data_IF_275261833006
#
_entry.id   IF_275261833006
#
_cell.length_a   1.000
_cell.length_b   1.000
_cell.length_c   1.000
_cell.angle_alpha   90.00
_cell.angle_beta   90.00
_cell.angle_gamma   90.00
#
_symmetry.space_group_name_H-M   'P 1'
#
loop_
_entity.id
_entity.type
_entity.pdbx_description
1 polymer ?
#
# COMPACT_ATOMS: atom_id res chain seq x y z
N UNK A 1 -10.05 -6.37 15.04
CA UNK A 1 -10.92 -6.28 14.31
C UNK A 1 -10.19 -4.39 14.01
N UNK A 2 -10.53 -4.03 13.20
CA UNK A 2 -9.96 -2.30 12.87
C UNK A 2 -10.94 -1.60 13.54
N UNK A 3 -10.12 -0.51 13.94
CA UNK A 3 -11.31 0.33 14.71
C UNK A 3 -11.23 2.03 13.99
N UNK A 4 -11.94 2.83 13.81
CA UNK A 4 -12.51 4.20 13.16
C UNK A 4 -11.70 4.68 15.18
N UNK A 5 -10.39 5.15 14.62
CA UNK A 5 -10.06 6.14 16.18
C UNK A 5 -10.57 7.52 15.86
N UNK A 6 -11.24 8.02 14.64
CA UNK A 6 -11.51 10.02 14.90
C UNK A 6 -11.76 10.29 13.67
N UNK A 7 -13.04 11.08 13.73
CA UNK A 7 -13.69 11.15 12.56
C UNK A 7 -14.25 12.91 13.23
N UNK A 8 -13.96 13.90 11.17
CA UNK A 8 -14.03 14.57 11.31
C UNK A 8 -14.33 15.45 10.16
N UNK A 9 -15.60 16.51 10.60
CA UNK A 9 -16.71 16.19 9.41
C UNK A 9 -16.33 18.44 9.54
N UNK A 10 -16.52 18.80 8.32
CA UNK A 10 -16.43 20.34 7.83
C UNK A 10 -17.26 20.59 6.98
N UNK A 11 -18.18 21.03 7.35
CA UNK A 11 -19.39 21.54 6.44
C UNK A 11 -19.12 22.74 5.40
N UNK A 12 -18.70 23.27 5.61
CA UNK A 12 -18.17 24.77 4.95
C UNK A 12 -17.52 24.65 3.72
N UNK A 13 -16.19 23.31 3.65
CA UNK A 13 -15.36 22.99 3.01
C UNK A 13 -15.65 21.44 2.48
N UNK A 14 -17.10 21.15 3.11
CA UNK A 14 -17.64 19.31 2.34
C UNK A 14 -16.70 18.45 2.73
N UNK A 15 -15.57 18.50 3.43
CA UNK A 15 -14.97 17.72 3.70
C UNK A 15 -14.94 16.49 5.36
N UNK A 16 -14.96 15.40 5.02
CA UNK A 16 -15.20 14.63 5.75
C UNK A 16 -13.34 13.34 5.92
N UNK A 17 -13.02 13.64 7.45
CA UNK A 17 -11.70 13.35 7.52
C UNK A 17 -11.33 12.24 8.24
N UNK A 18 -11.27 10.95 8.16
CA UNK A 18 -11.04 9.83 8.97
C UNK A 18 -9.88 9.09 9.24
N UNK A 19 -9.53 9.02 10.18
CA UNK A 19 -8.27 7.86 11.22
C UNK A 19 -8.98 6.80 11.56
N UNK A 20 -8.40 5.33 10.89
CA UNK A 20 -8.73 4.18 11.14
C UNK A 20 -7.38 3.75 11.42
N UNK A 21 -7.47 3.06 12.18
CA UNK A 21 -6.44 1.79 12.45
C UNK A 21 -6.76 0.48 12.25
N UNK A 22 -5.41 -0.15 11.94
CA UNK A 22 -5.61 -1.95 11.39
C UNK A 22 -4.39 -2.86 12.32
N UNK A 23 -4.95 -3.25 13.63
CA UNK A 23 -4.42 -4.13 14.09
C UNK A 23 -3.25 -4.77 13.24
N UNK A 24 -3.89 -5.49 11.96
CA UNK A 24 -3.21 -6.55 10.97
C UNK A 24 -3.97 -5.67 9.53
N UNK A 25 -3.40 -5.25 8.90
CA UNK A 25 -4.22 -5.51 7.46
C UNK A 25 -2.80 -5.69 6.61
N UNK A 26 -3.83 -6.61 5.58
CA UNK A 26 -3.27 -7.84 4.96
C UNK A 26 -3.50 -7.84 3.02
N UNK A 27 -2.49 -7.62 2.34
CA UNK A 27 -2.50 -7.82 0.60
C UNK A 27 -1.92 -9.09 0.53
N UNK A 28 -2.68 -9.71 -0.77
CA UNK A 28 -1.59 -10.77 -1.15
C UNK A 28 -2.25 -10.55 -2.67
N UNK A 29 -1.43 -10.65 -3.90
CA UNK A 29 -1.48 -11.03 -5.05
C UNK A 29 -0.67 -11.75 -5.75
N UNK A 30 -0.94 -11.63 -7.57
CA UNK A 30 0.42 -12.41 -8.04
C UNK A 30 1.35 -11.07 -8.43
N UNK A 31 2.38 -10.90 -8.62
CA UNK A 31 3.34 -10.39 -9.54
C UNK A 31 3.93 -10.86 -11.03
N UNK A 32 4.46 -10.09 -12.06
CA UNK A 32 4.71 -10.28 -12.92
C UNK A 32 5.87 -9.36 -13.17
N UNK A 33 6.93 -9.82 -13.07
CA UNK A 33 8.26 -8.70 -13.63
C UNK A 33 9.07 -9.11 -14.83
N UNK A 34 9.35 -7.97 -15.35
CA UNK A 34 10.48 -8.67 -16.28
C UNK A 34 12.17 -8.17 -16.17
N UNK A 35 12.76 -8.90 -16.33
CA UNK A 35 13.64 -8.75 -15.89
C UNK A 35 14.72 -8.33 -17.00
N UNK A 36 15.14 -6.84 -16.83
CA UNK A 36 15.40 -6.09 -17.56
C UNK A 36 17.12 -5.32 -17.04
N UNK A 37 17.53 -6.41 -16.26
CA UNK A 37 18.84 -6.32 -15.06
C UNK A 37 19.59 -7.57 -15.36
N UNK A 38 18.90 -8.61 -15.63
CA UNK A 38 19.50 -9.94 -15.77
C UNK A 38 19.93 -10.96 -16.90
N UNK A 39 18.77 -11.10 -17.31
CA UNK A 39 18.12 -11.28 -19.13
C UNK A 39 17.31 -11.09 -19.30
N UNK A 40 17.33 -9.92 -20.30
CA UNK A 40 16.29 -9.69 -20.73
C UNK A 40 15.47 -10.22 -21.71
N UNK A 41 14.04 -9.76 -21.53
CA UNK A 41 12.94 -10.88 -21.94
C UNK A 41 12.76 -12.30 -21.53
N UNK A 42 13.18 -12.43 -20.07
CA UNK A 42 12.89 -13.65 -19.09
C UNK A 42 11.80 -12.70 -18.25
N UNK A 43 10.40 -12.99 -18.51
CA UNK A 43 9.32 -13.00 -17.09
C UNK A 43 9.81 -13.29 -16.16
N UNK A 44 9.57 -13.11 -14.70
CA UNK A 44 9.35 -13.98 -13.73
C UNK A 44 8.15 -13.52 -13.14
N UNK A 45 7.15 -15.23 -12.92
CA UNK A 45 5.94 -14.61 -12.40
C UNK A 45 6.21 -15.04 -10.59
N UNK A 46 5.37 -14.43 -9.78
CA UNK A 46 5.30 -15.01 -8.35
C UNK A 46 4.13 -14.53 -7.59
N UNK A 47 4.40 -14.91 -6.42
CA UNK A 47 3.15 -14.51 -5.48
C UNK A 47 3.35 -13.36 -4.56
N UNK A 48 3.03 -12.96 -3.80
CA UNK A 48 3.46 -11.93 -2.72
C UNK A 48 2.22 -11.97 -1.18
N UNK A 49 2.70 -11.90 0.07
CA UNK A 49 1.95 -11.65 1.02
C UNK A 49 2.81 -10.67 1.39
N UNK A 50 1.92 -9.56 1.82
CA UNK A 50 2.32 -8.58 2.13
C UNK A 50 1.48 -8.17 3.60
N UNK A 51 1.80 -8.26 5.17
CA UNK A 51 1.27 -7.78 6.34
C UNK A 51 2.07 -6.20 6.84
N UNK A 52 0.50 -5.98 6.95
CA UNK A 52 1.19 -4.60 8.14
C UNK A 52 0.49 -4.33 9.64
N UNK A 53 1.24 -4.30 10.37
CA UNK A 53 0.85 -3.92 11.56
C UNK A 53 0.77 -3.22 12.28
N UNK A 54 -0.11 -3.27 12.93
CA UNK A 54 -0.06 -1.42 13.57
C UNK A 54 -0.67 -0.14 12.78
N UNK A 55 -1.32 -0.48 11.35
CA UNK A 55 -1.23 0.32 10.36
C UNK A 55 -2.19 1.20 10.72
N UNK A 56 -1.36 2.84 10.68
CA UNK A 56 -2.47 3.82 11.44
C UNK A 56 -2.47 5.17 9.81
N UNK A 57 -4.11 4.59 8.90
CA UNK A 57 -4.35 5.73 8.08
C UNK A 57 -5.14 7.23 8.12
N UNK A 58 -4.84 8.31 7.59
CA UNK A 58 -6.25 8.88 7.82
C UNK A 58 -6.14 9.36 6.39
N UNK A 59 -7.40 9.41 6.44
CA UNK A 59 -8.54 9.51 4.72
C UNK A 59 -9.16 10.71 4.79
N UNK A 60 -8.79 11.69 4.19
CA UNK A 60 -9.62 12.22 3.60
C UNK A 60 -10.03 13.10 2.24
N UNK A 61 -11.38 12.84 2.33
CA UNK A 61 -12.56 12.76 0.97
C UNK A 61 -13.10 14.30 1.65
N UNK A 62 -13.05 14.86 0.46
CA UNK A 62 -13.62 16.33 -0.08
C UNK A 62 -14.12 16.51 -1.54
N UNK A 63 -15.94 17.19 -1.04
CA UNK A 63 -16.18 17.57 -2.42
C UNK A 63 -15.78 19.33 -2.90
N UNK A 64 -15.34 19.57 -3.69
CA UNK A 64 -14.88 21.03 -3.78
C UNK A 64 -16.27 21.44 -4.37
N UNK A 65 -16.93 23.19 -4.01
CA UNK A 65 -17.81 23.53 -5.06
C UNK A 65 -17.70 23.83 -6.08
N UNK A 66 -17.06 23.46 -6.71
CA UNK A 66 -17.05 24.32 -8.08
C UNK A 66 -16.24 23.39 -8.91
N UNK A 67 -16.43 21.94 -8.84
CA UNK A 67 -16.54 20.36 -9.41
C UNK A 67 -17.24 19.64 -9.14
N UNK A 68 -17.46 18.84 -9.85
CA UNK A 68 -18.13 17.65 -9.36
C UNK A 68 -17.34 16.51 -9.05
N UNK A 69 -16.04 16.57 -9.07
CA UNK A 69 -14.92 15.70 -8.79
C UNK A 69 -15.19 15.75 -6.96
N UNK A 70 -14.69 14.07 -6.90
CA UNK A 70 -14.55 13.99 -5.22
C UNK A 70 -13.11 14.53 -5.25
N UNK A 71 -12.19 15.03 -4.00
CA UNK A 71 -10.77 14.66 -3.96
C UNK A 71 -10.49 13.54 -2.70
N UNK A 72 -9.64 12.53 -2.93
CA UNK A 72 -9.70 11.53 -1.71
C UNK A 72 -8.42 12.12 -1.65
N UNK A 73 -7.76 12.01 -0.37
CA UNK A 73 -6.03 12.24 -0.05
C UNK A 73 -5.95 11.44 1.25
N UNK A 74 -5.18 10.32 0.95
CA UNK A 74 -4.69 9.06 2.24
C UNK A 74 -3.27 9.81 2.51
N UNK A 75 -3.40 9.20 3.62
CA UNK A 75 -2.26 10.23 4.30
C UNK A 75 -1.90 9.05 5.34
N UNK A 76 -0.51 8.27 5.41
CA UNK A 76 0.11 7.08 6.53
C UNK A 76 0.03 8.08 7.43
N UNK A 77 -0.22 7.85 9.06
CA UNK A 77 0.69 7.63 10.09
C UNK A 77 1.58 7.16 10.65
N UNK A 78 1.28 5.82 10.59
CA UNK A 78 1.91 4.91 11.28
C UNK A 78 2.01 3.37 10.19
N UNK A 79 3.06 3.06 10.89
CA UNK A 79 3.62 1.04 10.31
C UNK A 79 4.04 0.86 11.41
N UNK A 80 3.68 -0.18 12.44
CA UNK A 80 4.47 -0.61 13.59
C UNK A 80 5.46 -2.11 12.78
N UNK A 81 4.94 -2.97 12.33
CA UNK A 81 5.70 -3.59 11.81
C UNK A 81 5.31 -4.17 10.37
N UNK A 82 6.35 -4.88 9.65
CA UNK A 82 5.80 -5.56 8.34
C UNK A 82 6.83 -6.67 8.09
N UNK A 83 5.43 -7.51 7.60
CA UNK A 83 6.21 -9.08 6.69
C UNK A 83 5.75 -8.94 5.42
N UNK A 84 6.75 -9.56 4.47
CA UNK A 84 6.57 -9.73 3.39
C UNK A 84 7.36 -11.06 2.67
N UNK A 85 6.34 -11.85 2.12
CA UNK A 85 6.27 -12.40 1.85
C UNK A 85 6.57 -12.88 0.31
N UNK A 86 7.96 -13.41 -0.71
CA UNK A 86 7.60 -13.70 -2.01
C UNK A 86 7.77 -14.41 -2.21
N UNK A 87 7.39 -15.27 -3.15
CA UNK A 87 7.54 -16.96 -4.22
C UNK A 87 8.09 -16.50 -5.24
N UNK A 88 9.27 -17.35 -5.49
CA UNK A 88 9.61 -17.37 -6.93
C UNK A 88 10.84 -16.17 -7.27
N UNK A 89 11.14 -14.84 -6.51
CA UNK A 89 11.83 -13.74 -6.53
C UNK A 89 13.39 -14.79 -7.37
N UNK A 90 13.01 -13.68 -8.55
CA UNK A 90 14.11 -13.69 -9.30
C UNK A 90 15.04 -15.28 -9.31
N UNK A 91 13.71 -16.54 -9.40
CA UNK A 91 14.32 -17.30 -9.38
C UNK A 91 15.51 -18.19 -8.06
N UNK A 92 15.39 -17.86 -7.19
CA UNK A 92 16.11 -17.69 -6.03
C UNK A 92 17.53 -16.94 -5.76
N UNK A 93 17.74 -15.82 -6.97
CA UNK A 93 19.08 -15.43 -6.91
C UNK A 93 18.64 -14.47 -6.07
N UNK A 94 19.19 -14.33 -4.70
CA UNK A 94 19.68 -13.45 -3.78
C UNK A 94 20.22 -12.42 -3.89
N UNK A 95 21.43 -12.09 -4.79
CA UNK A 95 21.74 -11.05 -4.69
C UNK A 95 20.99 -9.73 -5.01
N UNK A 96 20.32 -9.82 -5.85
CA UNK A 96 19.40 -9.28 -6.45
C UNK A 96 17.84 -8.39 -5.76
N UNK A 97 17.56 -9.56 -5.06
CA UNK A 97 16.45 -9.43 -3.86
C UNK A 97 16.62 -8.26 -2.59
N UNK A 98 18.31 -8.08 -2.67
CA UNK A 98 18.79 -7.04 -1.59
C UNK A 98 18.00 -5.52 -1.94
N UNK A 99 18.32 -5.80 -3.21
CA UNK A 99 18.23 -4.27 -3.79
C UNK A 99 16.53 -4.09 -4.73
N UNK A 100 15.52 -5.10 -4.64
CA UNK A 100 14.26 -5.11 -5.36
C UNK A 100 13.69 -4.74 -4.10
N UNK A 101 13.36 -5.42 -3.24
CA UNK A 101 12.86 -5.70 -1.75
C UNK A 101 12.48 -4.16 -1.25
N UNK A 102 13.32 -3.48 -0.90
CA UNK A 102 13.09 -2.12 -0.70
C UNK A 102 12.15 -1.46 -1.85
N UNK A 103 12.02 -1.32 -3.20
CA UNK A 103 11.22 -0.94 -4.24
C UNK A 103 9.97 -1.78 -4.17
N UNK A 104 9.99 -3.14 -4.23
CA UNK A 104 8.65 -3.74 -4.25
C UNK A 104 7.75 -3.47 -2.38
N UNK A 105 8.35 -2.98 -1.70
CA UNK A 105 7.69 -2.97 -0.50
C UNK A 105 7.22 -1.32 -0.07
N UNK A 106 7.91 -0.53 -1.02
CA UNK A 106 7.42 0.67 -1.09
C UNK A 106 6.16 0.91 -1.83
N UNK A 107 5.84 -0.21 -2.92
CA UNK A 107 4.49 -0.06 -4.40
C UNK A 107 3.72 -0.22 -3.36
N UNK A 108 4.18 -1.38 -2.88
CA UNK A 108 3.15 -2.48 -2.21
C UNK A 108 2.36 -1.49 -1.14
N UNK A 109 3.44 -0.57 -0.73
CA UNK A 109 2.53 0.16 0.84
C UNK A 109 1.97 1.23 0.45
N UNK A 110 2.19 1.21 -0.91
CA UNK A 110 1.44 2.86 -1.22
C UNK A 110 0.01 2.16 -2.02
N UNK A 111 0.27 0.92 -2.73
CA UNK A 111 -1.09 0.02 -2.96
C UNK A 111 -2.46 -0.01 -1.69
N UNK A 112 -1.31 -0.20 -0.43
CA UNK A 112 -2.06 -0.66 0.79
C UNK A 112 -2.79 1.00 1.20
N UNK A 113 -2.17 2.39 0.35
CA UNK A 113 -3.29 3.04 0.90
C UNK A 113 -4.64 3.12 0.19
N UNK A 114 -4.74 2.46 -1.33
CA UNK A 114 -6.24 2.29 -1.77
C UNK A 114 -7.48 1.32 -1.55
N UNK A 115 -6.77 0.39 -0.93
CA UNK A 115 -7.28 -0.90 -0.17
C UNK A 115 -7.57 -0.98 1.53
#
# INVERSE_FOLDING_TARGET
LSEIRKIKTNFNTNTIKLTHYFPEKYLEGYYEAENTILRPGVTTVGQFNLTLYDYIQTMTISKPKNTNQIKVSVQLEEIGNMSLHISNLLRGRVIVGKFLIPYLLITLSILMLLF
#
